data_IF_456869197122
#
_entry.id   IF_456869197122
#
_cell.length_a   1.000
_cell.length_b   1.000
_cell.length_c   1.000
_cell.angle_alpha   90.00
_cell.angle_beta   90.00
_cell.angle_gamma   90.00
#
_symmetry.space_group_name_H-M   'P 1'
#
loop_
_entity.id
_entity.type
_entity.pdbx_description
1 polymer ?
#
# COMPACT_ATOMS: atom_id res chain seq x y z
N UNK A 1 20.96 11.99 -1.90
CA UNK A 1 19.25 11.45 -2.11
C UNK A 1 18.54 12.53 -1.44
N UNK A 2 17.38 12.58 -2.87
CA UNK A 2 15.75 13.52 -2.40
C UNK A 2 15.06 12.49 -1.36
N UNK A 3 14.93 14.07 -0.22
CA UNK A 3 14.26 12.72 1.06
C UNK A 3 13.14 13.78 0.85
N UNK A 4 11.58 13.34 1.09
CA UNK A 4 10.40 13.62 1.65
C UNK A 4 9.89 13.35 2.66
N UNK A 5 10.02 14.59 3.37
CA UNK A 5 8.88 14.78 5.28
C UNK A 5 8.01 15.12 5.55
N UNK A 6 7.11 14.79 5.52
CA UNK A 6 5.26 15.01 5.66
C UNK A 6 5.59 15.00 7.14
N UNK A 7 4.80 16.39 7.30
CA UNK A 7 4.68 16.97 9.05
C UNK A 7 3.21 17.35 9.41
N UNK A 8 2.78 16.65 10.78
CA UNK A 8 1.92 17.71 11.02
C UNK A 8 1.72 18.34 12.30
N UNK A 9 3.38 18.82 12.19
CA UNK A 9 3.57 19.63 12.99
C UNK A 9 3.91 19.05 14.89
N UNK A 10 3.14 18.09 14.87
CA UNK A 10 3.69 17.82 16.18
C UNK A 10 4.96 17.21 16.83
N UNK A 11 5.12 16.97 17.82
CA UNK A 11 7.30 16.57 18.15
C UNK A 11 7.15 15.63 17.58
N UNK A 12 6.18 14.66 17.37
CA UNK A 12 7.17 13.55 16.79
C UNK A 12 7.45 13.53 15.11
N UNK A 13 6.75 14.56 14.64
CA UNK A 13 7.18 14.64 13.02
C UNK A 13 8.13 15.55 13.12
N UNK A 14 8.07 16.92 14.35
CA UNK A 14 9.63 17.29 14.29
C UNK A 14 10.95 16.41 14.67
N UNK A 15 10.78 15.38 15.52
CA UNK A 15 12.09 14.46 15.19
C UNK A 15 12.32 13.40 13.95
N UNK A 16 11.18 13.34 13.50
CA UNK A 16 11.36 12.37 12.13
C UNK A 16 12.07 13.68 11.06
N UNK A 17 11.29 15.08 11.19
CA UNK A 17 12.18 16.06 10.26
C UNK A 17 13.85 16.44 10.85
N UNK A 18 13.81 16.25 11.82
CA UNK A 18 15.36 16.38 12.49
C UNK A 18 16.10 14.99 11.64
N UNK A 19 15.85 14.10 11.81
CA UNK A 19 16.44 12.29 11.35
C UNK A 19 16.00 12.73 9.60
N UNK A 20 15.51 12.99 8.89
CA UNK A 20 15.85 13.46 7.49
C UNK A 20 16.27 14.68 7.18
N UNK A 21 17.09 15.42 7.61
CA UNK A 21 17.47 16.31 7.46
C UNK A 21 19.07 16.02 7.73
N UNK A 22 19.52 15.49 8.94
CA UNK A 22 20.77 14.96 9.48
C UNK A 22 21.23 13.51 8.02
N UNK A 23 20.08 12.51 7.75
CA UNK A 23 20.28 11.90 6.28
C UNK A 23 20.40 12.54 5.07
N UNK A 24 19.71 13.76 4.74
CA UNK A 24 20.09 14.29 4.08
C UNK A 24 21.30 14.78 3.33
N UNK A 25 21.61 15.89 4.95
CA UNK A 25 22.82 16.17 5.00
C UNK A 25 24.60 15.08 5.08
N UNK A 26 24.42 13.83 5.22
CA UNK A 26 25.41 12.98 5.13
C UNK A 26 25.32 12.35 3.75
N UNK A 27 24.18 12.04 2.77
CA UNK A 27 23.75 12.01 1.55
C UNK A 27 24.19 13.09 0.81
N UNK A 28 24.77 14.09 0.82
CA UNK A 28 24.90 15.16 0.56
C UNK A 28 23.29 15.65 -0.69
N UNK A 29 22.29 15.13 0.17
CA UNK A 29 20.82 15.26 -0.60
C UNK A 29 19.77 16.43 -0.19
N UNK A 30 18.88 16.63 -0.42
CA UNK A 30 17.87 17.40 -0.07
C UNK A 30 16.81 17.17 0.36
N UNK A 31 16.13 17.92 1.15
CA UNK A 31 14.98 17.67 1.98
C UNK A 31 13.80 18.45 1.30
N UNK A 32 12.86 18.07 1.19
CA UNK A 32 11.86 18.65 1.05
C UNK A 32 10.14 18.37 2.50
N UNK A 33 10.21 19.47 2.97
CA UNK A 33 9.26 19.46 3.99
C UNK A 33 7.53 19.63 3.25
N UNK A 34 6.75 18.59 3.53
CA UNK A 34 5.62 18.46 3.09
C UNK A 34 3.92 18.64 4.53
N UNK A 35 3.16 19.40 4.28
CA UNK A 35 2.16 19.32 5.25
C UNK A 35 0.64 19.33 4.11
N UNK A 36 0.17 18.97 4.36
CA UNK A 36 -1.21 18.73 3.86
C UNK A 36 -2.07 19.42 4.99
N UNK A 37 -3.03 19.68 4.32
CA UNK A 37 -4.42 20.82 4.83
C UNK A 37 -5.59 20.13 4.71
N UNK A 38 -5.96 19.11 5.60
CA UNK A 38 -7.26 18.72 5.43
C UNK A 38 -8.59 19.15 5.10
N UNK A 39 -8.99 19.05 3.90
CA UNK A 39 -10.29 19.73 4.44
C UNK A 39 -11.36 18.79 4.93
N UNK A 40 -11.93 20.00 5.82
CA UNK A 40 -13.14 19.88 6.44
C UNK A 40 -14.26 19.24 5.39
N UNK A 41 -14.62 18.05 6.12
CA UNK A 41 -16.36 18.28 5.23
C UNK A 41 -17.09 19.06 5.68
N UNK A 42 -17.76 19.62 4.14
CA UNK A 42 -18.30 20.34 4.25
C UNK A 42 -19.72 21.17 4.62
N UNK A 43 -20.26 20.02 5.68
CA UNK A 43 -21.37 19.78 6.59
C UNK A 43 -21.45 20.44 7.93
N UNK A 44 -20.11 21.26 7.90
CA UNK A 44 -19.92 22.29 9.11
C UNK A 44 -19.84 23.61 8.88
N UNK A 45 -20.36 24.22 7.36
CA UNK A 45 -20.04 25.37 7.14
C UNK A 45 -21.11 25.77 6.39
N UNK A 46 -21.63 26.50 6.78
CA UNK A 46 -23.31 27.27 5.63
C UNK A 46 -23.19 28.49 5.75
N UNK A 47 -21.68 29.00 6.21
CA UNK A 47 -21.70 30.67 6.64
C UNK A 47 -20.70 31.24 5.68
N UNK A 48 -20.80 32.19 5.35
CA UNK A 48 -19.81 33.37 4.20
C UNK A 48 -18.30 33.01 4.81
N UNK A 49 -18.03 33.10 6.20
CA UNK A 49 -16.75 33.15 6.71
C UNK A 49 -15.76 31.68 6.37
N UNK A 50 -16.27 30.48 5.76
CA UNK A 50 -15.12 29.11 5.27
C UNK A 50 -14.78 29.62 4.66
N UNK A 51 -14.54 30.19 3.32
CA UNK A 51 -13.47 30.91 2.90
C UNK A 51 -12.52 31.50 3.87
N UNK A 52 -12.76 32.46 4.40
CA UNK A 52 -11.38 33.38 5.42
C UNK A 52 -11.20 32.28 6.26
N UNK A 53 -11.73 31.20 6.88
CA UNK A 53 -11.00 30.27 7.50
C UNK A 53 -10.13 29.16 7.01
N UNK A 54 -11.23 28.93 5.47
CA UNK A 54 -9.68 27.86 4.88
C UNK A 54 -8.36 28.86 4.88
N UNK A 55 -7.96 30.28 4.31
CA UNK A 55 -7.69 30.98 3.94
C UNK A 55 -6.65 31.15 4.92
N UNK A 56 -6.96 31.53 5.90
CA UNK A 56 -6.53 31.85 7.69
C UNK A 56 -5.43 30.33 8.19
N UNK A 57 -6.47 29.11 7.97
CA UNK A 57 -5.41 27.93 8.54
C UNK A 57 -4.26 27.46 7.47
N UNK A 58 -4.82 28.01 5.71
CA UNK A 58 -3.63 28.09 5.02
C UNK A 58 -2.66 28.39 5.28
N UNK A 59 -2.68 29.74 5.55
CA UNK A 59 -1.65 30.79 5.77
C UNK A 59 -1.27 30.75 7.38
N UNK A 60 -1.62 29.90 8.08
CA UNK A 60 -1.44 29.38 9.59
C UNK A 60 0.01 28.65 8.92
N UNK A 61 -0.68 27.38 8.17
CA UNK A 61 0.14 26.41 8.02
C UNK A 61 1.16 26.37 7.33
N UNK A 62 1.42 27.42 6.21
CA UNK A 62 2.04 28.18 5.57
C UNK A 62 3.65 28.52 6.47
N UNK A 63 2.99 29.42 7.43
CA UNK A 63 3.80 29.99 8.24
C UNK A 63 4.33 29.29 8.87
N UNK A 64 4.29 28.15 9.54
CA UNK A 64 4.81 27.03 10.39
C UNK A 64 5.80 26.39 9.83
N UNK A 65 4.86 25.89 8.45
CA UNK A 65 6.51 25.11 7.42
C UNK A 65 7.35 26.33 7.52
N UNK A 66 7.35 27.07 7.00
CA UNK A 66 8.09 27.75 6.70
C UNK A 66 9.13 27.99 8.27
N UNK A 67 8.36 28.23 9.04
CA UNK A 67 9.41 27.89 10.71
C UNK A 67 10.55 26.90 10.80
N UNK A 68 9.94 25.65 10.36
CA UNK A 68 10.20 24.58 10.64
C UNK A 68 11.15 24.30 9.93
N UNK A 69 11.02 24.55 8.22
CA UNK A 69 12.25 24.58 7.25
C UNK A 69 13.65 25.27 7.97
N UNK A 70 13.02 26.50 8.32
CA UNK A 70 14.13 27.63 8.77
C UNK A 70 15.22 27.19 9.80
N UNK A 71 14.48 26.62 10.63
CA UNK A 71 15.02 25.81 11.84
C UNK A 71 16.01 24.63 11.16
N UNK A 72 15.95 23.63 10.30
CA UNK A 72 16.35 22.87 10.05
C UNK A 72 17.40 23.53 9.30
N UNK A 73 17.42 24.34 8.47
CA UNK A 73 18.16 24.97 7.24
C UNK A 73 19.45 25.39 8.15
N UNK A 74 20.55 24.50 7.96
CA UNK A 74 21.96 24.73 8.15
C UNK A 74 23.08 24.10 7.25
N UNK A 75 23.86 24.93 6.91
CA UNK A 75 24.85 24.55 5.67
C UNK A 75 24.98 24.36 4.66
N UNK A 76 25.02 23.01 3.89
CA UNK A 76 24.80 23.36 2.39
C UNK A 76 23.64 23.11 2.23
N UNK A 77 22.51 22.16 2.87
CA UNK A 77 21.71 20.92 2.56
C UNK A 77 20.13 21.52 2.44
N UNK A 78 19.96 21.40 1.19
CA UNK A 78 18.69 22.94 0.29
C UNK A 78 17.42 22.09 1.34
N UNK A 79 16.73 22.64 2.22
CA UNK A 79 15.70 22.70 2.53
C UNK A 79 14.65 23.07 1.53
N UNK A 80 13.54 22.69 1.39
CA UNK A 80 12.01 23.21 0.76
C UNK A 80 11.10 22.71 1.16
N UNK A 81 9.88 23.48 1.39
CA UNK A 81 8.37 23.39 1.71
C UNK A 81 7.70 22.90 0.75
N UNK A 82 6.39 22.51 0.93
CA UNK A 82 5.15 22.18 -0.03
C UNK A 82 4.24 22.05 0.73
N UNK A 83 3.17 22.93 0.76
CA UNK A 83 1.66 22.39 1.39
C UNK A 83 0.57 22.26 -0.03
N UNK A 84 0.13 21.21 0.48
CA UNK A 84 -0.83 20.65 -0.29
C UNK A 84 -2.08 20.74 0.29
N UNK A 85 -3.27 20.14 -0.23
CA UNK A 85 -4.52 20.05 -0.29
C UNK A 85 -5.11 18.63 -0.29
N UNK A 86 -6.04 18.35 0.55
CA UNK A 86 -6.92 16.94 0.25
C UNK A 86 -6.67 15.90 1.24
N UNK A 87 -6.67 14.74 0.78
CA UNK A 87 -5.98 13.42 1.41
C UNK A 87 -4.50 13.23 1.51
N UNK A 88 -4.66 12.72 3.12
CA UNK A 88 -3.18 13.01 3.04
C UNK A 88 -2.22 11.76 2.69
N UNK A 89 -2.61 10.74 2.31
CA UNK A 89 -2.03 9.73 2.04
C UNK A 89 -1.93 9.64 0.70
N UNK A 90 -2.55 10.06 -0.09
CA UNK A 90 -2.45 10.68 -1.91
C UNK A 90 -1.70 11.65 -2.02
N UNK A 91 -1.71 12.52 -1.10
CA UNK A 91 -0.67 14.01 -1.08
C UNK A 91 0.48 13.78 -0.94
N UNK A 92 0.75 12.56 -0.19
CA UNK A 92 2.71 12.10 0.52
C UNK A 92 2.50 11.18 -1.33
N UNK A 93 2.21 10.31 -1.46
CA UNK A 93 2.51 9.39 -2.32
C UNK A 93 2.46 10.47 -3.94
N UNK A 94 1.55 11.06 -4.17
CA UNK A 94 1.64 12.23 -5.38
C UNK A 94 2.99 12.98 -5.29
N UNK A 95 3.13 13.56 -3.75
CA UNK A 95 4.02 14.60 -4.05
C UNK A 95 5.78 13.47 -4.56
N UNK A 96 5.83 12.51 -3.43
CA UNK A 96 7.02 11.49 -3.70
C UNK A 96 6.82 11.40 -4.74
N UNK A 97 6.21 10.80 -5.62
CA UNK A 97 6.40 10.55 -7.00
C UNK A 97 6.69 11.94 -7.96
N UNK A 98 5.98 12.78 -8.16
CA UNK A 98 6.52 13.90 -8.55
C UNK A 98 7.89 14.79 -8.60
N UNK A 99 8.24 14.43 -7.52
CA UNK A 99 9.92 15.34 -6.96
C UNK A 99 10.58 13.91 -7.32
N UNK A 100 10.66 12.80 -7.77
CA UNK A 100 11.50 11.68 -7.33
C UNK A 100 11.97 11.66 -6.49
N UNK A 101 11.02 11.50 -4.85
CA UNK A 101 11.83 11.70 -3.76
C UNK A 101 12.47 9.73 -4.02
N UNK A 102 13.70 9.59 -3.01
CA UNK A 102 14.55 8.06 -2.96
C UNK A 102 13.59 7.76 -1.60
N UNK A 103 13.35 8.47 -0.60
CA UNK A 103 13.14 7.80 0.58
C UNK A 103 11.71 8.84 1.13
N UNK A 104 11.08 8.71 1.95
CA UNK A 104 9.39 9.03 2.21
C UNK A 104 10.15 8.83 4.07
N UNK A 105 10.24 10.10 4.93
CA UNK A 105 10.62 10.23 6.77
C UNK A 105 9.50 10.68 6.99
N UNK A 106 8.49 9.57 7.99
CA UNK A 106 8.05 10.00 8.86
C UNK A 106 7.86 9.59 10.12
N UNK A 107 7.28 9.93 11.10
CA UNK A 107 6.95 10.04 12.44
C UNK A 107 5.72 8.84 12.48
N UNK A 108 6.08 7.72 13.49
CA UNK A 108 5.30 6.55 13.62
C UNK A 108 3.29 7.43 13.75
N UNK A 109 3.53 7.92 14.81
CA UNK A 109 2.35 8.54 15.30
C UNK A 109 2.30 9.76 15.52
N UNK A 110 0.79 10.91 15.41
CA UNK A 110 0.60 12.11 16.07
C UNK A 110 0.50 12.67 17.56
N UNK A 111 -0.56 11.40 18.20
CA UNK A 111 -0.71 12.02 19.14
C UNK A 111 -0.22 11.05 20.32
N UNK A 112 -0.13 11.27 21.56
CA UNK A 112 0.67 10.97 22.85
C UNK A 112 -0.10 10.24 23.42
N UNK A 113 -1.33 10.22 23.58
CA UNK A 113 -2.26 9.33 24.27
C UNK A 113 -2.41 7.92 24.00
N UNK A 114 -1.96 7.35 22.83
CA UNK A 114 -2.35 6.04 22.40
C UNK A 114 -0.47 5.25 22.09
N UNK A 115 -0.05 5.87 22.95
CA UNK A 115 1.27 5.47 22.73
C UNK A 115 2.29 4.42 22.88
N UNK A 116 1.16 3.33 23.27
CA UNK A 116 1.81 1.94 23.80
C UNK A 116 1.08 1.18 22.46
N UNK A 117 2.40 0.68 21.25
CA UNK A 117 2.77 0.11 20.06
C UNK A 117 1.54 0.03 19.04
N UNK A 118 1.12 1.24 18.64
CA UNK A 118 0.26 0.96 17.59
C UNK A 118 0.74 2.06 16.32
N UNK A 119 1.30 1.76 15.25
CA UNK A 119 1.52 2.66 14.07
C UNK A 119 0.17 3.93 14.05
N UNK A 120 0.51 4.83 13.43
CA UNK A 120 -0.36 5.73 13.34
C UNK A 120 -1.07 5.72 11.77
N UNK A 121 -2.40 5.79 11.96
CA UNK A 121 -3.00 5.22 10.54
C UNK A 121 -2.49 5.46 9.34
N UNK A 122 -1.94 7.02 9.27
CA UNK A 122 -1.21 7.52 8.05
C UNK A 122 -0.47 6.83 7.74
N UNK A 123 0.65 6.88 9.10
CA UNK A 123 2.17 5.93 8.70
C UNK A 123 1.71 5.13 8.27
N UNK A 124 0.41 3.60 8.81
CA UNK A 124 0.32 2.53 8.10
C UNK A 124 -0.11 2.02 6.72
N UNK A 125 -1.16 3.35 6.38
CA UNK A 125 -1.73 3.47 5.16
C UNK A 125 -0.28 3.89 4.34
N UNK A 126 0.41 5.39 4.65
CA UNK A 126 1.65 5.11 3.63
C UNK A 126 2.18 4.31 3.20
N UNK A 127 3.03 3.32 4.56
CA UNK A 127 3.68 1.86 4.12
C UNK A 127 2.94 1.01 3.05
N UNK A 128 1.88 0.83 3.44
CA UNK A 128 1.08 -0.72 2.55
C UNK A 128 0.66 0.19 1.49
N UNK A 129 0.81 1.62 0.47
CA UNK A 129 0.67 1.83 -0.07
C UNK A 129 1.69 2.29 -0.91
N UNK A 130 2.76 2.47 -0.46
CA UNK A 130 4.39 3.52 -1.10
C UNK A 130 4.66 2.51 -2.43
N UNK A 131 5.19 3.11 -3.17
CA UNK A 131 6.44 2.76 -4.11
C UNK A 131 7.62 3.13 -3.89
N UNK A 132 7.64 3.88 -2.80
CA UNK A 132 9.33 4.24 -2.31
C UNK A 132 9.48 3.60 -0.68
N UNK A 133 10.85 3.48 -0.67
CA UNK A 133 11.37 3.46 0.66
C UNK A 133 10.74 4.35 1.52
N UNK A 134 10.23 4.11 2.94
CA UNK A 134 9.71 4.60 3.91
C UNK A 134 10.56 4.51 5.35
N UNK A 135 10.86 5.72 5.71
CA UNK A 135 11.35 5.29 7.42
C UNK A 135 10.62 5.61 7.89
N UNK A 136 10.11 4.76 9.05
CA UNK A 136 9.33 5.07 10.36
C UNK A 136 10.10 5.51 11.68
N UNK A 137 9.98 7.01 12.19
CA UNK A 137 10.69 7.29 13.06
C UNK A 137 10.29 7.18 14.70
N UNK A 138 10.61 6.04 14.78
CA UNK A 138 9.42 5.48 16.13
C UNK A 138 9.72 6.87 17.45
N UNK A 139 8.74 6.33 18.46
CA UNK A 139 9.23 7.55 19.91
C UNK A 139 10.69 6.63 20.23
N UNK A 140 11.19 8.11 20.99
CA UNK A 140 12.50 7.92 22.09
C UNK A 140 13.73 7.29 20.55
N UNK A 141 13.86 8.13 19.31
CA UNK A 141 14.93 8.25 18.53
C UNK A 141 15.77 9.57 18.91
N UNK A 142 16.83 9.16 19.40
CA UNK A 142 17.63 10.49 19.23
C UNK A 142 18.14 10.95 17.68
N UNK A 143 17.45 12.32 17.25
CA UNK A 143 18.82 12.35 16.01
C UNK A 143 20.17 11.74 16.95
N UNK A 144 20.82 11.32 15.90
CA UNK A 144 21.96 11.50 16.20
C UNK A 144 23.04 12.64 15.89
N UNK A 145 23.28 13.34 16.15
CA UNK A 145 23.85 14.55 16.03
C UNK A 145 25.47 13.96 15.88
N UNK A 146 26.10 13.59 15.07
CA UNK A 146 27.54 13.52 14.22
C UNK A 146 28.18 14.96 14.27
N UNK A 147 28.86 14.89 15.21
CA UNK A 147 29.75 16.34 14.63
C UNK A 147 30.19 16.46 13.11
N UNK A 148 30.31 17.50 12.64
CA UNK A 148 30.21 17.63 11.37
C UNK A 148 31.81 17.31 10.51
N UNK A 149 32.80 16.47 11.63
CA UNK A 149 34.05 16.07 11.33
C UNK A 149 33.70 14.25 11.83
N UNK A 150 32.69 14.20 11.95
CA UNK A 150 32.07 12.12 12.07
C UNK A 150 32.11 11.94 11.18
N UNK A 151 33.22 11.71 10.20
CA UNK A 151 33.20 10.76 8.72
C UNK A 151 32.64 9.52 9.28
N UNK A 152 31.74 9.22 10.63
CA UNK A 152 31.03 7.73 10.88
C UNK A 152 30.94 7.29 9.71
N UNK A 153 30.61 5.96 9.34
CA UNK A 153 30.00 5.04 8.46
C UNK A 153 28.25 4.66 9.28
N UNK A 154 27.37 5.10 8.41
CA UNK A 154 26.19 4.87 8.86
C UNK A 154 25.84 3.07 9.26
N UNK A 155 25.49 2.71 10.39
CA UNK A 155 25.66 1.54 10.74
C UNK A 155 24.02 0.86 10.42
N UNK A 156 23.60 0.01 9.25
CA UNK A 156 22.09 -0.70 8.77
C UNK A 156 22.65 -1.99 9.10
N UNK A 157 21.19 -2.51 9.45
CA UNK A 157 21.03 -3.83 9.57
C UNK A 157 20.19 -3.77 8.65
N UNK A 158 19.94 -5.02 7.34
CA UNK A 158 19.36 -5.00 6.50
C UNK A 158 18.48 -6.78 6.68
N UNK A 159 17.44 -6.54 7.04
CA UNK A 159 16.30 -8.30 7.47
C UNK A 159 16.46 -8.44 6.13
N UNK A 160 16.73 -10.05 5.70
CA UNK A 160 16.19 -10.52 4.35
C UNK A 160 15.82 -11.96 4.81
N UNK A 161 14.89 -12.39 3.93
CA UNK A 161 14.08 -13.75 3.99
C UNK A 161 14.25 -14.78 2.91
N UNK A 162 15.16 -14.05 1.99
CA UNK A 162 15.38 -14.85 0.64
C UNK A 162 13.98 -14.70 -0.28
N UNK A 163 12.94 -13.75 0.35
CA UNK A 163 11.67 -14.14 -0.71
C UNK A 163 12.17 -12.10 -1.73
N UNK A 164 11.06 -12.38 -2.31
CA UNK A 164 10.77 -11.36 -3.35
C UNK A 164 11.09 -10.38 -3.07
N UNK A 165 10.24 -9.41 -1.53
CA UNK A 165 10.29 -8.24 -1.08
C UNK A 165 11.68 -8.20 -0.38
N UNK A 166 12.70 -9.04 -0.25
CA UNK A 166 14.25 -8.85 0.44
C UNK A 166 14.97 -8.11 -0.80
N UNK A 167 14.72 -8.49 -1.99
CA UNK A 167 15.34 -7.42 -3.14
C UNK A 167 15.11 -6.37 -3.18
N UNK A 168 13.77 -5.56 -2.63
CA UNK A 168 13.80 -4.47 -2.78
C UNK A 168 14.67 -4.02 -1.52
N UNK A 169 14.60 -4.44 -0.74
CA UNK A 169 15.85 -3.87 0.88
C UNK A 169 17.62 -4.22 0.33
N UNK A 170 17.60 -5.12 -0.56
CA UNK A 170 19.26 -5.10 -1.25
C UNK A 170 19.13 -4.01 -1.61
N UNK A 171 18.46 -3.83 -2.67
CA UNK A 171 18.71 -3.12 -3.84
C UNK A 171 18.55 -1.36 -3.42
N UNK A 172 18.16 -0.93 -2.26
CA UNK A 172 17.94 0.33 -1.28
C UNK A 172 19.38 0.06 -0.37
N UNK A 173 20.02 -0.59 -0.03
CA UNK A 173 21.25 -1.22 0.81
C UNK A 173 22.35 -0.09 -0.46
N UNK A 174 22.44 -1.30 -1.68
CA UNK A 174 22.84 -0.98 -2.46
C UNK A 174 22.79 0.58 -3.10
N UNK A 175 21.71 1.13 -3.06
CA UNK A 175 21.78 2.74 -3.48
C UNK A 175 22.24 3.55 -2.36
N UNK A 176 21.69 2.86 -1.13
CA UNK A 176 22.72 4.12 -0.04
C UNK A 176 24.01 4.19 0.21
N UNK A 177 24.92 3.01 -0.14
CA UNK A 177 26.15 2.80 -0.30
C UNK A 177 27.17 3.94 -1.16
N UNK A 178 26.25 3.72 -2.25
CA UNK A 178 26.72 4.67 -3.54
C UNK A 178 26.88 6.53 -2.86
N UNK A 179 25.86 6.60 -1.98
CA UNK A 179 25.43 7.78 -1.26
C UNK A 179 26.54 8.05 -0.05
N UNK A 180 26.69 7.87 0.91
CA UNK A 180 27.16 7.54 2.04
C UNK A 180 28.17 6.50 2.55
N UNK A 181 28.86 6.19 3.44
CA UNK A 181 29.93 5.30 3.35
C UNK A 181 28.82 4.69 4.76
N UNK A 182 28.53 3.26 4.64
CA UNK A 182 27.51 2.65 5.58
C UNK A 182 28.19 1.07 5.87
N UNK A 183 28.26 0.85 7.21
CA UNK A 183 28.41 -0.80 7.84
C UNK A 183 27.30 -1.37 7.46
N UNK A 184 27.05 -2.31 6.78
CA UNK A 184 25.99 -3.35 6.78
C UNK A 184 26.00 -4.28 7.50
N UNK A 185 25.14 -4.86 8.03
CA UNK A 185 24.54 -6.52 8.51
C UNK A 185 23.89 -6.53 7.49
N UNK A 186 23.89 -7.92 7.13
CA UNK A 186 22.59 -8.48 6.07
C UNK A 186 22.28 -9.65 7.29
N UNK A 187 20.83 -9.69 7.45
CA UNK A 187 20.83 -10.40 8.46
C UNK A 187 19.41 -11.63 8.29
N UNK A 188 19.88 -12.98 8.05
CA UNK A 188 18.70 -13.74 7.90
C UNK A 188 18.43 -14.46 9.55
N UNK A 189 17.36 -14.62 9.80
CA UNK A 189 16.67 -15.21 11.04
C UNK A 189 16.23 -16.74 10.19
N UNK A 190 16.38 -18.09 10.68
CA UNK A 190 16.01 -19.20 10.24
C UNK A 190 15.24 -19.74 11.32
N UNK A 191 14.42 -20.71 11.41
CA UNK A 191 13.51 -21.50 12.54
C UNK A 191 14.36 -22.61 12.32
N UNK A 192 14.92 -23.61 13.56
CA UNK A 192 16.05 -24.44 13.39
C UNK A 192 15.14 -25.66 12.93
N UNK A 193 14.05 -26.00 13.16
CA UNK A 193 13.23 -26.49 12.49
C UNK A 193 12.88 -26.87 11.45
N UNK A 194 12.46 -26.06 10.53
CA UNK A 194 11.83 -25.38 8.92
C UNK A 194 13.26 -26.50 8.35
N UNK A 195 14.88 -25.47 8.96
CA UNK A 195 15.52 -25.72 7.56
C UNK A 195 16.82 -27.07 7.78
N UNK A 196 16.43 -28.01 9.32
CA UNK A 196 16.27 -29.04 9.41
C UNK A 196 15.31 -29.77 8.34
N UNK A 197 14.86 -30.09 8.51
CA UNK A 197 13.44 -30.59 7.14
C UNK A 197 14.01 -29.75 5.80
N UNK A 198 13.91 -28.92 5.39
CA UNK A 198 15.01 -28.76 4.29
C UNK A 198 16.32 -29.15 3.68
N UNK A 199 16.67 -29.48 4.55
CA UNK A 199 18.38 -29.50 4.13
C UNK A 199 18.46 -31.45 4.49
N UNK A 200 16.87 -32.28 4.63
CA UNK A 200 17.01 -33.62 4.88
C UNK A 200 18.16 -33.70 6.24
N UNK A 201 17.93 -32.61 7.32
CA UNK A 201 18.54 -33.65 8.34
C UNK A 201 18.13 -34.15 8.90
N UNK A 202 18.15 -35.63 9.70
CA UNK A 202 17.66 -36.41 10.68
C UNK A 202 18.96 -36.89 11.51
N UNK A 203 17.32 -37.10 12.83
CA UNK A 203 18.64 -37.35 14.19
C UNK A 203 18.41 -36.51 15.22
N UNK A 204 18.51 -37.16 16.62
CA UNK A 204 18.19 -35.61 17.78
C UNK A 204 19.34 -34.73 17.48
N UNK A 205 19.02 -33.52 17.10
CA UNK A 205 19.71 -32.41 17.07
C UNK A 205 19.19 -31.61 18.72
N UNK A 206 19.93 -31.10 18.73
CA UNK A 206 19.84 -29.88 20.12
C UNK A 206 18.92 -29.00 19.67
N UNK A 207 17.69 -28.38 19.82
CA UNK A 207 17.25 -27.46 18.89
C UNK A 207 17.73 -26.04 20.12
N UNK A 208 18.19 -26.11 21.12
CA UNK A 208 18.90 -24.99 21.63
C UNK A 208 19.94 -24.56 21.31
N UNK A 209 20.82 -25.11 20.41
CA UNK A 209 22.06 -24.81 20.01
C UNK A 209 22.15 -24.53 18.53
N UNK A 210 23.29 -23.37 18.17
CA UNK A 210 23.41 -23.12 16.98
C UNK A 210 23.69 -24.01 15.90
N UNK A 211 22.91 -24.31 15.20
CA UNK A 211 24.10 -25.51 13.97
C UNK A 211 24.80 -25.10 13.07
N UNK A 212 26.10 -25.47 13.29
CA UNK A 212 26.96 -24.81 12.28
C UNK A 212 26.87 -25.25 10.43
N UNK A 213 26.36 -26.39 10.61
CA UNK A 213 26.10 -26.98 9.09
C UNK A 213 24.91 -26.17 8.16
N UNK A 214 23.74 -25.99 9.67
CA UNK A 214 22.46 -24.67 9.06
C UNK A 214 23.53 -23.41 8.78
N UNK A 215 24.14 -22.83 9.72
CA UNK A 215 24.63 -22.11 9.37
C UNK A 215 25.24 -21.71 8.42
N UNK A 216 26.53 -22.50 8.06
CA UNK A 216 27.36 -22.78 7.04
C UNK A 216 26.34 -22.46 5.47
N UNK A 217 25.54 -23.44 5.31
CA UNK A 217 24.62 -22.75 4.47
C UNK A 217 23.69 -22.34 3.85
N UNK A 218 23.19 -21.53 5.05
CA UNK A 218 22.49 -20.13 5.00
C UNK A 218 23.60 -18.77 4.67
N UNK A 219 24.56 -19.29 5.47
CA UNK A 219 25.59 -17.80 4.92
C UNK A 219 26.09 -17.91 4.02
N UNK A 220 26.42 -18.88 3.11
CA UNK A 220 26.65 -19.06 1.90
C UNK A 220 25.23 -18.49 0.98
N UNK A 221 24.58 -19.19 0.76
CA UNK A 221 23.04 -18.56 0.27
C UNK A 221 22.93 -17.16 0.62
N UNK A 222 22.96 -16.44 1.39
CA UNK A 222 22.85 -15.19 2.07
C UNK A 222 23.83 -14.67 1.33
N UNK A 223 25.45 -15.16 1.17
CA UNK A 223 26.43 -14.11 0.49
C UNK A 223 26.11 -14.19 -1.17
N UNK A 224 25.73 -15.10 -1.72
CA UNK A 224 25.34 -15.57 -3.13
C UNK A 224 24.25 -14.24 -3.42
N UNK A 225 23.30 -14.31 -2.70
CA UNK A 225 21.83 -13.41 -2.77
C UNK A 225 23.05 -12.16 -2.76
N UNK A 226 23.75 -11.26 -1.84
CA UNK A 226 23.81 -10.28 -1.56
C UNK A 226 24.74 -9.59 -2.57
N UNK A 227 25.22 -10.85 -3.02
CA UNK A 227 27.23 -10.04 -4.16
C UNK A 227 27.54 -9.11 -4.34
N UNK A 228 27.62 -8.60 -5.03
CA UNK A 228 29.06 -7.91 -4.86
C UNK A 228 27.89 -6.20 -4.47
N UNK A 229 28.33 -5.76 -2.91
CA UNK A 229 27.92 -3.80 -2.86
C UNK A 229 29.03 -2.87 -3.72
N UNK A 230 28.29 -1.93 -4.17
CA UNK A 230 29.58 -0.21 -4.42
C UNK A 230 29.35 0.29 -2.67
N UNK A 231 30.19 0.96 -2.89
CA UNK A 231 30.70 1.69 -1.71
C UNK A 231 31.47 1.61 -1.10
N UNK A 232 31.18 2.67 0.47
CA UNK A 232 32.38 2.48 1.04
C UNK A 232 31.91 1.97 2.59
N UNK A 233 32.49 1.64 3.92
CA UNK A 233 32.44 0.96 4.89
C UNK A 233 31.98 -0.92 4.79
N UNK A 234 32.08 -1.59 6.07
CA UNK A 234 32.05 -2.73 5.96
C UNK A 234 30.54 -3.44 5.27
N UNK A 235 31.09 -4.83 5.01
CA UNK A 235 29.75 -5.81 4.60
C UNK A 235 30.04 -6.99 5.61
N UNK A 236 28.98 -7.25 6.32
CA UNK A 236 29.13 -8.58 7.26
C UNK A 236 27.37 -9.39 7.15
N UNK A 237 27.74 -10.63 7.22
CA UNK A 237 26.16 -11.53 6.84
C UNK A 237 26.22 -12.20 8.23
N UNK A 238 25.25 -11.98 8.89
CA UNK A 238 24.99 -12.28 10.02
C UNK A 238 23.44 -13.44 10.29
N UNK A 239 23.89 -15.06 10.51
CA UNK A 239 22.84 -16.01 10.21
C UNK A 239 22.49 -16.38 12.02
N UNK A 240 20.97 -15.92 12.49
CA UNK A 240 20.64 -16.16 13.76
C UNK A 240 19.83 -17.01 14.09
N UNK A 241 19.93 -18.13 14.58
CA UNK A 241 18.14 -18.87 14.93
C UNK A 241 16.91 -18.26 15.57
N UNK A 242 16.34 -18.04 15.58
CA UNK A 242 14.58 -17.59 15.75
C UNK A 242 13.58 -18.71 16.74
N UNK A 243 13.47 -18.88 17.97
CA UNK A 243 12.41 -19.52 18.17
C UNK A 243 11.16 -19.04 18.59
N UNK A 244 11.08 -17.46 18.49
CA UNK A 244 10.14 -16.59 19.24
C UNK A 244 9.97 -15.64 17.84
N UNK A 245 8.86 -14.83 18.20
CA UNK A 245 8.79 -13.95 17.01
C UNK A 245 10.07 -12.92 16.26
N UNK A 246 9.61 -13.22 14.79
CA UNK A 246 11.12 -12.39 14.19
C UNK A 246 11.01 -11.38 14.33
N UNK A 247 9.98 -10.55 14.33
CA UNK A 247 10.22 -8.88 14.58
C UNK A 247 11.00 -8.26 16.01
N UNK A 248 10.73 -8.99 17.30
CA UNK A 248 11.45 -9.16 18.30
C UNK A 248 12.53 -9.41 17.91
N UNK A 249 13.37 -10.36 17.39
CA UNK A 249 14.24 -10.68 17.04
C UNK A 249 15.34 -9.49 16.35
N UNK A 250 14.70 -9.39 15.14
CA UNK A 250 15.27 -8.43 14.46
C UNK A 250 15.46 -7.03 15.27
N UNK A 251 14.96 -6.47 15.75
CA UNK A 251 15.04 -5.42 16.39
C UNK A 251 16.08 -5.50 17.59
N UNK A 252 15.91 -6.93 18.30
CA UNK A 252 16.98 -7.01 19.75
C UNK A 252 18.44 -7.25 18.86
N UNK A 253 18.64 -7.27 17.96
CA UNK A 253 19.64 -7.82 17.37
C UNK A 253 19.82 -6.22 16.97
N UNK A 254 19.43 -5.53 16.24
CA UNK A 254 19.48 -4.13 15.57
C UNK A 254 19.50 -3.34 16.87
N UNK A 255 19.32 -3.53 17.85
CA UNK A 255 19.71 -2.76 19.58
C UNK A 255 21.23 -3.03 19.53
N UNK A 256 21.57 -4.26 20.29
CA UNK A 256 22.62 -4.64 20.52
C UNK A 256 23.29 -4.11 19.62
N UNK A 257 23.29 -4.03 18.78
CA UNK A 257 24.70 -3.07 17.60
C UNK A 257 24.76 -1.83 17.39
N UNK A 258 23.80 -1.27 17.73
CA UNK A 258 23.22 0.01 17.97
C UNK A 258 23.37 0.89 16.79
N UNK A 259 22.28 0.07 15.57
CA UNK A 259 22.05 0.55 14.52
C UNK A 259 21.69 1.37 14.05
N UNK A 260 21.96 2.49 13.29
CA UNK A 260 21.01 3.80 12.74
C UNK A 260 19.67 3.66 12.54
N UNK A 261 19.62 2.53 11.53
CA UNK A 261 18.22 1.84 11.60
C UNK A 261 18.13 0.36 10.82
N UNK A 262 17.05 -0.24 10.85
CA UNK A 262 16.69 -1.47 10.13
C UNK A 262 16.34 -1.08 8.59
N UNK A 263 16.67 -2.06 8.17
CA UNK A 263 16.19 -1.92 6.13
C UNK A 263 15.29 -3.37 6.30
N UNK A 264 14.03 -3.13 5.58
CA UNK A 264 13.09 -4.71 5.34
C UNK A 264 12.54 -4.55 4.20
N UNK A 265 12.48 -5.75 3.88
CA UNK A 265 11.17 -5.68 2.62
C UNK A 265 9.80 -5.36 3.00
N UNK A 266 8.99 -4.37 2.29
CA UNK A 266 7.27 -4.28 2.73
C UNK A 266 6.48 -5.36 2.02
N UNK A 267 5.90 -6.62 2.57
CA UNK A 267 4.98 -7.41 1.81
C UNK A 267 3.98 -6.41 1.43
N UNK A 268 3.91 -6.52 0.19
CA UNK A 268 2.84 -5.86 -0.91
C UNK A 268 1.81 -7.34 -0.88
N UNK A 269 1.10 -7.67 0.11
CA UNK A 269 0.34 -9.27 -0.31
C UNK A 269 -0.86 -8.64 -0.84
N UNK A 270 -0.98 -8.86 -2.44
CA UNK A 270 -2.38 -9.40 -2.93
C UNK A 270 -3.10 -10.14 -2.67
N UNK A 271 -4.05 -10.19 -2.53
CA UNK A 271 -4.75 -11.42 -2.28
C UNK A 271 -5.52 -12.35 -0.90
N UNK A 272 -5.86 -13.09 -0.54
CA UNK A 272 -6.77 -14.30 0.59
C UNK A 272 -5.38 -14.53 1.22
N UNK A 273 -4.06 -14.48 1.12
CA UNK A 273 -3.29 -14.18 2.29
C UNK A 273 -3.21 -13.31 3.19
N UNK A 274 -4.04 -12.66 2.67
CA UNK A 274 -3.72 -11.32 3.88
C UNK A 274 -4.94 -11.20 5.31
N UNK A 275 -5.21 -12.63 6.01
CA UNK A 275 -6.37 -13.21 6.69
C UNK A 275 -5.68 -13.89 7.74
N UNK A 276 -4.54 -14.29 7.30
CA UNK A 276 -3.70 -15.55 8.30
C UNK A 276 -3.05 -15.02 9.23
N UNK A 277 -1.97 -13.81 9.14
CA UNK A 277 -1.16 -14.08 9.53
C UNK A 277 -0.63 -12.07 9.68
N UNK A 278 -0.39 -11.71 10.59
CA UNK A 278 0.34 -10.19 10.55
C UNK A 278 2.00 -10.22 9.88
N UNK A 279 1.65 -9.67 8.98
CA UNK A 279 3.31 -9.40 8.50
C UNK A 279 4.49 -8.73 9.52
N UNK A 280 5.73 -9.58 9.17
CA UNK A 280 6.86 -9.42 10.33
C UNK A 280 7.05 -7.81 10.35
N UNK A 281 7.03 -7.37 8.97
CA UNK A 281 6.78 -5.66 8.98
C UNK A 281 5.53 -5.22 9.64
N UNK A 282 4.65 -5.50 9.70
CA UNK A 282 3.65 -4.87 10.81
C UNK A 282 3.95 -4.78 11.67
N UNK A 283 4.54 -5.80 12.23
CA UNK A 283 5.09 -6.27 13.43
C UNK A 283 6.34 -5.06 14.53
N UNK A 284 7.14 -5.54 13.66
CA UNK A 284 7.90 -4.01 13.37
C UNK A 284 7.60 -2.62 13.58
N UNK A 285 6.82 -2.49 12.87
CA UNK A 285 6.30 -0.83 12.72
C UNK A 285 5.60 -0.98 13.80
N UNK A 286 4.80 -1.54 15.09
CA UNK A 286 4.18 -1.53 15.85
C UNK A 286 5.23 -2.06 17.23
N UNK A 287 6.14 -2.22 16.95
CA UNK A 287 7.40 -2.62 18.33
C UNK A 287 8.46 -1.77 17.99
N UNK A 288 9.06 -0.93 17.30
CA UNK A 288 10.36 0.01 16.80
C UNK A 288 10.24 0.59 17.85
N UNK A 289 10.29 0.31 19.04
CA UNK A 289 11.01 1.63 20.17
C UNK A 289 12.50 1.80 20.04
N UNK A 290 12.64 3.05 19.62
CA UNK A 290 13.71 3.94 19.64
C UNK A 290 14.62 3.10 18.29
N UNK A 291 14.27 1.97 17.65
CA UNK A 291 14.93 1.81 16.45
C UNK A 291 14.21 2.37 15.01
N UNK A 292 14.67 3.52 14.19
CA UNK A 292 14.03 3.69 13.05
C UNK A 292 13.88 2.37 12.29
N UNK A 293 13.18 2.24 11.14
CA UNK A 293 12.60 1.20 10.64
C UNK A 293 12.44 1.93 8.96
N UNK A 294 13.03 1.26 8.00
CA UNK A 294 13.29 1.72 6.41
C UNK A 294 11.94 0.02 5.99
N UNK A 295 10.89 0.61 5.39
CA UNK A 295 9.99 -0.34 4.83
C UNK A 295 10.16 0.03 3.19
N UNK A 296 10.98 -1.36 2.72
CA UNK A 296 11.27 -1.07 0.86
C UNK A 296 10.22 -1.87 0.20
N UNK A 297 9.27 -0.99 -0.45
CA UNK A 297 8.23 -1.90 -1.39
C UNK A 297 8.83 -3.03 -2.33
N UNK A 298 8.67 -3.77 -2.58
CA UNK A 298 8.78 -4.86 -3.62
C UNK A 298 9.23 -4.31 -5.12
N UNK A 299 10.56 -4.56 -5.71
CA UNK A 299 10.97 -3.48 -7.20
C UNK A 299 9.68 -4.61 -7.43
N UNK A 300 9.41 -3.95 -8.74
CA UNK A 300 8.30 -4.52 -10.28
C UNK A 300 9.25 -5.82 -10.38
N UNK A 301 8.80 -6.66 -10.76
CA UNK A 301 9.35 -8.14 -10.85
C UNK A 301 9.43 -7.89 -12.62
N UNK A 302 10.47 -8.47 -12.89
CA UNK A 302 10.42 -8.26 -14.60
C UNK A 302 9.31 -9.15 -15.42
N UNK A 303 8.37 -9.46 -14.44
CA UNK A 303 7.07 -10.05 -14.91
C UNK A 303 6.15 -8.90 -14.82
N UNK A 304 6.62 -7.97 -13.97
CA UNK A 304 5.31 -6.75 -14.01
C UNK A 304 5.88 -6.43 -15.50
N UNK A 305 7.03 -6.04 -15.87
CA UNK A 305 7.77 -5.20 -17.24
C UNK A 305 7.05 -6.05 -18.23
N UNK A 306 6.98 -6.92 -18.36
CA UNK A 306 6.24 -7.82 -19.65
C UNK A 306 4.85 -7.98 -19.55
N UNK A 307 4.58 -6.75 -20.63
CA UNK A 307 2.89 -6.66 -20.94
C UNK A 307 2.63 -6.12 -19.77
N UNK A 308 1.95 -4.36 -19.85
CA UNK A 308 1.01 -3.92 -19.07
C UNK A 308 0.03 -4.94 -19.35
N UNK A 309 -0.80 -5.55 -18.08
CA UNK A 309 -1.93 -6.75 -18.42
C UNK A 309 -2.75 -5.92 -18.96
N UNK A 310 -2.98 -6.13 -20.17
CA UNK A 310 -3.62 -5.78 -21.67
C UNK A 310 -5.17 -6.03 -20.80
N UNK A 311 -6.33 -5.33 -20.23
CA UNK A 311 -7.17 -5.56 -20.19
C UNK A 311 -8.06 -5.47 -21.33
N UNK A 312 -7.95 -6.81 -21.47
CA UNK A 312 -9.51 -7.23 -23.26
C UNK A 312 -10.13 -7.62 -22.55
N UNK A 313 -10.83 -8.21 -21.32
CA UNK A 313 -11.93 -8.89 -21.16
C UNK A 313 -12.23 -7.85 -19.78
N UNK A 314 -13.50 -6.84 -19.55
CA UNK A 314 -13.87 -6.31 -18.31
C UNK A 314 -15.67 -7.43 -18.43
N UNK A 315 -15.27 -7.57 -17.56
CA UNK A 315 -16.80 -7.54 -16.24
C UNK A 315 -17.92 -6.21 -16.37
N UNK A 316 -19.06 -5.92 -16.29
CA UNK A 316 -19.70 -5.09 -16.36
C UNK A 316 -20.82 -5.33 -15.79
N UNK A 317 -20.99 -5.38 -14.32
CA UNK A 317 -22.49 -5.51 -14.12
C UNK A 317 -23.11 -4.34 -13.75
N UNK A 318 -24.41 -4.30 -13.82
CA UNK A 318 -25.05 -3.22 -13.85
C UNK A 318 -26.67 -3.67 -13.05
N UNK A 319 -27.00 -3.06 -11.70
CA UNK A 319 -28.00 -3.06 -11.30
C UNK A 319 -29.24 -1.90 -12.27
N UNK A 320 -28.80 -1.54 -13.39
CA UNK A 320 -30.14 -0.70 -14.09
C UNK A 320 -30.34 0.85 -13.35
N UNK A 321 -29.15 0.96 -12.45
CA UNK A 321 -29.64 2.22 -11.62
C UNK A 321 -28.51 3.10 -12.58
N UNK A 322 -28.76 4.60 -12.33
CA UNK A 322 -27.78 5.15 -13.41
C UNK A 322 -26.26 5.25 -13.16
N UNK A 323 -26.29 4.71 -11.45
CA UNK A 323 -24.51 4.68 -11.33
C UNK A 323 -24.04 3.46 -12.13
N UNK A 324 -24.90 2.24 -12.10
CA UNK A 324 -24.47 1.13 -12.74
C UNK A 324 -24.11 1.37 -14.05
N UNK A 325 -25.47 1.95 -14.92
CA UNK A 325 -25.09 2.32 -16.47
C UNK A 325 -24.12 3.15 -17.01
N UNK A 326 -23.43 3.67 -15.70
CA UNK A 326 -22.38 4.71 -15.87
C UNK A 326 -21.01 3.91 -16.16
N UNK A 327 -21.06 2.88 -15.14
CA UNK A 327 -20.32 1.91 -15.33
C UNK A 327 -19.96 1.35 -16.09
N UNK A 328 -20.99 0.54 -16.66
CA UNK A 328 -21.12 0.18 -18.41
C UNK A 328 -20.42 1.04 -19.09
N UNK A 329 -20.65 2.04 -19.46
CA UNK A 329 -20.18 3.60 -20.31
C UNK A 329 -18.42 3.14 -20.06
N UNK A 330 -17.94 3.29 -18.78
CA UNK A 330 -16.58 3.81 -18.76
C UNK A 330 -16.33 2.13 -18.93
N UNK A 331 -16.20 1.05 -18.89
CA UNK A 331 -16.41 -0.43 -19.39
C UNK A 331 -15.31 -0.34 -20.90
N UNK A 332 -16.48 0.48 -21.79
CA UNK A 332 -16.35 0.30 -22.97
C UNK A 332 -15.11 1.13 -23.38
N UNK A 333 -15.23 2.49 -22.48
CA UNK A 333 -14.20 3.72 -22.71
C UNK A 333 -12.78 2.31 -22.35
N UNK A 334 -12.80 2.04 -21.33
CA UNK A 334 -11.38 1.32 -20.96
C UNK A 334 -10.69 0.75 -21.95
N UNK A 335 -11.79 -0.33 -22.74
CA UNK A 335 -11.34 -1.02 -23.90
C UNK A 335 -11.40 -0.41 -25.87
N UNK A 336 -11.80 0.81 -25.66
CA UNK A 336 -11.80 1.82 -27.04
C UNK A 336 -10.59 1.86 -27.75
N UNK A 337 -9.71 2.38 -26.64
CA UNK A 337 -8.31 2.02 -27.74
C UNK A 337 -7.63 0.93 -28.12
N UNK A 338 -7.79 -0.20 -27.83
CA UNK A 338 -7.56 -1.14 -28.44
C UNK A 338 -8.56 -2.59 -28.41
N UNK A 339 -9.77 -1.85 -28.63
CA UNK A 339 -10.65 -3.63 -28.76
C UNK A 339 -10.83 -4.65 -27.18
N UNK A 340 -11.67 -5.08 -27.66
CA UNK A 340 -11.56 -6.38 -26.30
C UNK A 340 -13.16 -7.16 -26.33
N UNK A 341 -13.01 -7.73 -24.95
CA UNK A 341 -14.52 -7.75 -24.73
C UNK A 341 -15.26 -7.61 -23.50
N UNK A 342 -16.41 -7.39 -23.48
CA UNK A 342 -17.55 -6.34 -22.27
C UNK A 342 -18.21 -7.43 -21.98
N UNK A 343 -18.01 -7.99 -20.93
CA UNK A 343 -18.94 -9.49 -20.51
C UNK A 343 -20.22 -8.65 -19.42
N UNK A 344 -21.66 -7.47 -20.47
CA UNK A 344 -22.15 -7.21 -19.56
C UNK A 344 -23.16 -7.81 -18.78
N UNK A 345 -23.39 -7.86 -17.45
CA UNK A 345 -24.49 -8.45 -16.77
C UNK A 345 -24.88 -8.03 -15.84
N UNK A 346 -26.42 -7.98 -15.22
CA UNK A 346 -26.70 -7.80 -14.50
C UNK A 346 -27.39 -9.18 -13.34
N UNK A 347 -27.18 -9.14 -12.36
CA UNK A 347 -27.72 -10.36 -11.05
C UNK A 347 -28.98 -9.86 -10.30
N UNK A 348 -29.73 -10.80 -10.71
CA UNK A 348 -31.09 -10.49 -10.29
C UNK A 348 -30.83 -11.65 -8.54
N UNK A 349 -31.09 -11.31 -7.83
CA UNK A 349 -31.17 -11.30 -5.83
C UNK A 349 -32.73 -11.89 -6.32
N UNK A 350 -32.62 -13.36 -5.49
CA UNK A 350 -33.55 -13.93 -5.24
C UNK A 350 -33.79 -13.35 -3.53
N UNK A 351 -34.87 -12.81 -3.59
CA UNK A 351 -35.64 -12.20 -2.27
C UNK A 351 -36.27 -13.69 -1.81
N UNK A 352 -36.01 -14.08 -0.38
CA UNK A 352 -36.29 -15.08 0.02
C UNK A 352 -38.00 -15.31 0.23
N UNK A 353 -38.91 -15.81 -0.04
CA UNK A 353 -40.41 -15.33 0.21
C UNK A 353 -40.75 -14.92 1.02
N UNK A 354 -41.35 -14.10 2.06
CA UNK A 354 -41.65 -13.68 3.19
C UNK A 354 -43.22 -14.78 3.13
N UNK A 355 -43.48 -15.30 4.47
CA UNK A 355 -43.57 -16.69 4.93
C UNK A 355 -45.57 -16.22 4.71
N UNK A 356 -45.47 -15.19 4.30
CA UNK A 356 -47.11 -14.69 4.32
C UNK A 356 -47.51 -15.21 2.58
N UNK A 357 -46.95 -15.08 1.72
CA UNK A 357 -46.97 -15.41 0.19
C UNK A 357 -46.81 -16.89 -0.32
N UNK A 358 -46.46 -17.70 0.95
CA UNK A 358 -46.19 -19.08 0.07
C UNK A 358 -47.00 -19.86 -0.64
N UNK A 359 -48.50 -19.42 -1.04
CA UNK A 359 -48.97 -20.12 -2.07
C UNK A 359 -49.01 -19.70 -3.18
N UNK A 360 -48.08 -20.31 -4.03
CA UNK A 360 -48.03 -20.09 -5.57
C UNK A 360 -46.88 -19.49 -6.46
N UNK A 361 -46.10 -20.24 -6.06
CA UNK A 361 -45.08 -19.85 -7.34
C UNK A 361 -43.63 -21.68 -6.55
N UNK A 362 -44.24 -22.48 -7.94
CA UNK A 362 -43.15 -23.65 -8.01
C UNK A 362 -42.18 -23.08 -8.94
N UNK A 363 -40.88 -23.28 -8.69
CA UNK A 363 -40.00 -22.98 -9.65
C UNK A 363 -39.44 -21.85 -9.19
N UNK A 364 -38.23 -21.51 -9.08
CA UNK A 364 -37.80 -19.72 -8.72
C UNK A 364 -36.89 -19.35 -10.57
N UNK A 365 -37.21 -19.94 -11.07
CA UNK A 365 -36.57 -19.70 -12.33
C UNK A 365 -37.72 -18.38 -13.26
N UNK A 366 -36.94 -17.26 -13.79
CA UNK A 366 -37.56 -16.14 -14.53
C UNK A 366 -38.28 -16.82 -15.97
N UNK A 367 -39.59 -16.59 -15.37
CA UNK A 367 -40.24 -16.63 -17.48
C UNK A 367 -39.20 -15.84 -18.06
N UNK A 368 -39.21 -17.31 -19.27
CA UNK A 368 -38.88 -16.86 -20.50
C UNK A 368 -39.17 -15.03 -21.12
N UNK A 369 -40.17 -14.57 -20.54
CA UNK A 369 -40.33 -13.21 -21.07
C UNK A 369 -39.73 -12.32 -20.21
N UNK A 370 -39.28 -12.20 -18.93
CA UNK A 370 -38.64 -11.70 -18.09
C UNK A 370 -37.17 -11.23 -18.40
N UNK A 371 -36.90 -12.42 -18.45
CA UNK A 371 -35.66 -12.93 -19.03
C UNK A 371 -35.04 -11.97 -20.51
N UNK A 372 -35.92 -12.25 -21.36
CA UNK A 372 -35.78 -11.70 -22.36
C UNK A 372 -36.07 -9.88 -22.46
N UNK A 373 -36.72 -9.56 -21.48
CA UNK A 373 -37.12 -7.95 -21.35
C UNK A 373 -35.53 -7.19 -20.52
N UNK A 374 -35.58 -8.29 -18.91
CA UNK A 374 -33.76 -7.78 -19.26
C UNK A 374 -32.65 -7.66 -19.96
N UNK A 375 -32.78 -8.78 -20.72
CA UNK A 375 -32.21 -8.89 -22.25
C UNK A 375 -31.48 -7.48 -22.68
N UNK A 376 -33.59 -7.10 -23.25
CA UNK A 376 -33.48 -5.82 -24.09
C UNK A 376 -32.88 -4.78 -23.56
N UNK A 377 -32.79 -4.61 -21.77
CA UNK A 377 -32.57 -3.37 -21.07
C UNK A 377 -31.62 -3.22 -21.47
N UNK A 378 -30.50 -4.67 -21.12
CA UNK A 378 -28.78 -4.65 -20.68
C UNK A 378 -28.73 -3.81 -22.61
N UNK A 379 -28.73 -4.25 -23.70
CA UNK A 379 -28.58 -4.20 -25.09
C UNK A 379 -28.63 -2.56 -25.22
N UNK A 380 -29.61 -1.90 -25.00
CA UNK A 380 -29.89 -0.20 -25.04
C UNK A 380 -28.58 0.49 -24.17
N UNK A 381 -27.76 -0.19 -23.39
CA UNK A 381 -26.34 -0.04 -22.69
C UNK A 381 -25.24 -0.24 -23.17
N UNK A 382 -25.01 -0.57 -24.75
CA UNK A 382 -23.57 -1.08 -25.61
C UNK A 382 -24.16 -0.19 -26.96
N UNK A 383 -23.15 0.73 -26.57
CA UNK A 383 -22.84 1.64 -27.77
C UNK A 383 -22.91 1.77 -29.47
N UNK A 384 -23.48 2.17 -29.85
CA UNK A 384 -23.76 1.55 -31.25
C UNK A 384 -22.79 1.39 -31.77
N UNK A 385 -21.47 2.13 -31.29
CA UNK A 385 -20.05 1.92 -32.38
C UNK A 385 -18.96 0.55 -32.03
N UNK A 386 -19.67 0.34 -30.28
CA UNK A 386 -18.95 -0.65 -29.88
C UNK A 386 -18.25 -1.93 -30.95
N UNK A 387 -18.82 -2.46 -31.43
CA UNK A 387 -18.11 -2.92 -32.74
C UNK A 387 -17.39 -2.44 -33.95
N UNK A 388 -17.40 -1.10 -33.68
CA UNK A 388 -16.22 -0.50 -34.76
C UNK A 388 -15.11 -0.31 -34.28
N UNK A 389 -15.37 -0.41 -32.92
CA UNK A 389 -13.97 0.27 -31.70
C UNK A 389 -13.19 -1.15 -31.39
N UNK A 390 -13.80 -2.22 -32.15
CA UNK A 390 -13.26 -4.07 -31.74
C UNK A 390 -13.67 -4.50 -30.64
N UNK A 391 -14.67 -4.23 -29.61
CA UNK A 391 -15.46 -4.77 -28.77
C UNK A 391 -16.34 -5.49 -29.22
N UNK A 392 -16.47 -6.69 -28.53
CA UNK A 392 -17.03 -7.92 -28.36
C UNK A 392 -18.15 -7.52 -27.27
N UNK A 393 -19.05 -7.48 -26.94
CA UNK A 393 -20.23 -7.39 -26.24
C UNK A 393 -21.41 -8.78 -25.73
N UNK A 394 -21.09 -9.38 -24.43
CA UNK A 394 -21.77 -10.73 -24.24
C UNK A 394 -22.99 -9.82 -23.47
N UNK A 395 -23.88 -10.05 -23.67
CA UNK A 395 -25.31 -9.86 -22.68
C UNK A 395 -25.71 -10.76 -21.44
N UNK A 396 -25.48 -11.16 -20.43
CA UNK A 396 -25.98 -12.29 -19.69
C UNK A 396 -26.96 -11.95 -18.19
N UNK A 397 -28.09 -12.26 -18.10
CA UNK A 397 -28.31 -12.30 -17.00
C UNK A 397 -28.21 -13.43 -16.17
N UNK A 398 -27.89 -13.05 -14.70
CA UNK A 398 -27.40 -14.26 -13.75
C UNK A 398 -28.42 -14.09 -13.05
N UNK A 399 -28.92 -15.61 -12.54
CA UNK A 399 -29.94 -15.81 -11.99
C UNK A 399 -29.39 -16.48 -10.63
N UNK A 400 -29.32 -15.55 -8.94
CA UNK A 400 -29.02 -16.91 -8.20
C UNK A 400 -28.82 -15.07 -7.07
N UNK A 401 -28.41 -16.07 -5.63
CA UNK A 401 -28.00 -15.66 -4.41
C UNK A 401 -27.62 -13.94 -4.30
N UNK A 402 -27.08 -13.93 -3.14
CA UNK A 402 -26.12 -12.38 -3.06
C UNK A 402 -25.64 -12.03 -4.37
N UNK A 403 -25.72 -10.76 -5.13
CA UNK A 403 -25.13 -9.98 -5.81
C UNK A 403 -23.33 -10.02 -6.22
N UNK A 404 -22.83 -9.75 -4.96
CA UNK A 404 -21.84 -9.64 -5.07
C UNK A 404 -21.11 -10.99 -5.20
N UNK A 405 -21.85 -11.89 -4.58
CA UNK A 405 -21.08 -13.42 -4.52
C UNK A 405 -21.00 -14.24 -6.53
N UNK A 406 -22.31 -13.48 -6.64
CA UNK A 406 -22.86 -13.78 -8.30
C UNK A 406 -21.40 -13.19 -9.42
N UNK A 407 -21.43 -12.03 -9.23
CA UNK A 407 -20.20 -11.20 -9.90
C UNK A 407 -18.98 -11.87 -9.59
N UNK A 408 -18.77 -12.04 -8.60
CA UNK A 408 -17.53 -12.69 -8.11
C UNK A 408 -17.58 -13.97 -8.89
N UNK A 409 -18.12 -14.86 -8.56
CA UNK A 409 -17.52 -16.43 -9.80
C UNK A 409 -18.33 -16.21 -11.12
N UNK A 410 -19.22 -15.07 -11.75
CA UNK A 410 -18.82 -15.00 -12.84
C UNK A 410 -17.36 -14.42 -13.63
N UNK A 411 -16.77 -13.38 -12.66
CA UNK A 411 -15.18 -12.92 -13.24
C UNK A 411 -14.60 -14.03 -13.24
N UNK A 412 -14.34 -15.18 -12.33
CA UNK A 412 -13.72 -16.26 -12.35
C UNK A 412 -14.20 -17.31 -13.68
N UNK A 413 -15.52 -17.76 -13.62
CA UNK A 413 -15.54 -18.46 -14.49
C UNK A 413 -15.34 -17.55 -15.72
N UNK A 414 -15.57 -16.54 -16.22
CA UNK A 414 -15.29 -15.81 -17.73
C UNK A 414 -14.00 -15.67 -17.37
N UNK A 415 -12.77 -15.85 -16.49
CA UNK A 415 -11.53 -15.07 -16.55
C UNK A 415 -11.28 -13.96 -17.05
N UNK A 416 -12.12 -13.27 -16.73
CA UNK A 416 -12.26 -11.56 -17.28
C UNK A 416 -10.91 -10.84 -16.23
N UNK A 417 -10.41 -9.90 -17.33
CA UNK A 417 -9.04 -9.41 -16.52
C UNK A 417 -9.41 -8.35 -15.28
N UNK A 418 -10.52 -7.43 -15.54
CA UNK A 418 -11.10 -6.56 -14.47
C UNK A 418 -12.23 -6.34 -13.85
N UNK A 419 -12.72 -6.35 -13.47
CA UNK A 419 -14.27 -5.83 -12.83
C UNK A 419 -14.89 -4.24 -12.69
N UNK A 420 -15.49 -3.75 -13.68
CA UNK A 420 -16.15 -2.27 -13.47
C UNK A 420 -17.68 -1.99 -12.79
N UNK A 421 -17.45 -1.86 -12.04
CA UNK A 421 -18.72 -1.35 -11.42
C UNK A 421 -19.27 0.23 -10.66
N UNK A 422 -20.54 0.58 -10.56
CA UNK A 422 -20.98 2.27 -9.84
C UNK A 422 -20.38 1.67 -8.30
N UNK A 423 -20.86 2.94 -7.51
CA UNK A 423 -19.66 2.92 -6.26
C UNK A 423 -21.12 2.45 -5.60
N UNK A 424 -22.41 2.75 -6.38
CA UNK A 424 -24.12 2.50 -5.34
C UNK A 424 -24.72 2.15 -6.65
N UNK A 425 -25.67 1.49 -5.85
CA UNK A 425 -27.17 1.04 -6.93
C UNK A 425 -28.31 1.68 -6.18
N UNK A 426 -29.46 1.04 -6.41
CA UNK A 426 -30.75 1.60 -6.04
C UNK A 426 -31.25 2.02 -4.52
N UNK A 427 -30.55 1.08 -3.40
CA UNK A 427 -30.34 1.18 -2.29
C UNK A 427 -29.48 1.75 -0.90
N UNK A 428 -28.86 2.41 -1.74
CA UNK A 428 -27.67 2.69 -1.07
C UNK A 428 -28.01 4.46 -0.10
N UNK A 429 -27.78 4.47 1.25
CA UNK A 429 -27.47 5.63 2.27
C UNK A 429 -26.61 6.60 1.93
N UNK A 430 -27.23 7.91 1.90
CA UNK A 430 -26.33 9.23 1.29
C UNK A 430 -25.27 9.17 1.98
N UNK A 431 -24.89 8.53 3.05
CA UNK A 431 -23.84 8.55 3.76
C UNK A 431 -22.31 8.01 3.74
N UNK A 432 -22.50 6.87 2.51
CA UNK A 432 -20.98 5.93 2.70
C UNK A 432 -20.93 5.91 1.28
N UNK A 433 -19.07 5.78 1.45
CA UNK A 433 -19.19 6.34 0.03
C UNK A 433 -18.99 5.05 -1.18
N UNK A 434 -19.42 3.60 -0.76
CA UNK A 434 -19.68 2.59 -1.30
C UNK A 434 -21.29 1.60 -0.91
N UNK A 435 -21.86 1.29 -1.87
CA UNK A 435 -22.89 0.30 -1.69
C UNK A 435 -22.48 -1.04 -1.15
N UNK A 436 -23.44 -1.58 -0.59
CA UNK A 436 -22.89 -3.22 0.18
C UNK A 436 -22.23 -3.80 -1.05
N UNK A 437 -22.54 -4.09 -1.84
CA UNK A 437 -22.44 -4.94 -3.28
C UNK A 437 -21.25 -4.45 -3.87
N UNK A 438 -20.71 -3.42 -4.19
CA UNK A 438 -19.62 -2.48 -4.32
C UNK A 438 -18.13 -3.22 -3.57
N UNK A 439 -18.89 -2.66 -2.13
CA UNK A 439 -17.55 -2.95 -1.23
C UNK A 439 -17.54 -4.37 -0.69
N UNK A 440 -18.26 -5.01 -0.69
CA UNK A 440 -18.06 -6.90 -0.74
C UNK A 440 -16.63 -7.18 -1.81
N UNK A 441 -17.64 -6.38 -3.15
CA UNK A 441 -17.05 -7.15 -4.45
C UNK A 441 -15.03 -6.76 -4.29
N UNK A 442 -14.79 -5.19 -4.25
CA UNK A 442 -13.68 -4.53 -3.96
C UNK A 442 -13.33 -5.67 -3.06
N UNK A 443 -13.64 -5.56 -2.22
CA UNK A 443 -12.85 -6.81 -0.64
C UNK A 443 -12.78 -7.91 -1.26
N UNK A 444 -13.41 -8.57 -1.54
CA UNK A 444 -13.55 -9.91 -2.63
C UNK A 444 -12.58 -10.71 -3.58
N UNK A 445 -13.07 -9.54 -4.72
CA UNK A 445 -12.30 -9.91 -5.80
C UNK A 445 -10.73 -9.99 -5.71
N UNK A 446 -9.95 -10.85 -6.84
CA UNK A 446 -8.94 -11.66 -7.20
C UNK A 446 -8.07 -10.62 -8.49
N UNK A 447 -9.12 -9.67 -8.89
CA UNK A 447 -8.79 -9.04 -10.06
C UNK A 447 -9.20 -7.37 -10.11
N UNK A 448 -8.45 -6.60 -10.53
CA UNK A 448 -8.46 -5.31 -10.63
C UNK A 448 -10.04 -4.77 -10.70
N UNK A 449 -10.48 -3.91 -9.53
CA UNK A 449 -12.00 -3.66 -9.48
C UNK A 449 -11.67 -2.04 -9.92
N UNK A 450 -12.51 -1.77 -10.79
CA UNK A 450 -12.70 -0.33 -11.47
C UNK A 450 -14.07 0.24 -10.76
N UNK A 451 -14.47 1.17 -9.47
CA UNK A 451 -15.16 1.65 -9.01
C UNK A 451 -15.54 3.04 -9.60
N UNK A 452 -16.69 2.45 -10.36
CA UNK A 452 -17.24 4.40 -10.77
C UNK A 452 -18.31 5.05 -9.90
N UNK A 453 -17.51 6.39 -9.61
CA UNK A 453 -18.31 7.16 -8.67
C UNK A 453 -19.82 7.66 -9.04
N UNK A 454 -20.58 8.27 -8.69
CA UNK A 454 -21.90 8.79 -9.13
C UNK A 454 -21.40 10.19 -9.06
N UNK A 455 -22.31 10.89 -10.27
CA UNK A 455 -22.16 12.02 -10.52
C UNK A 455 -22.43 13.31 -9.40
N UNK A 456 -21.37 14.01 -8.99
CA UNK A 456 -22.06 15.28 -8.10
C UNK A 456 -23.16 15.91 -9.15
N UNK A 457 -24.29 16.03 -8.36
CA UNK A 457 -25.22 16.87 -8.98
C UNK A 457 -24.87 17.83 -8.83
N UNK A 458 -24.63 19.05 -10.03
CA UNK A 458 -24.75 20.44 -9.85
C UNK A 458 -25.61 20.94 -9.06
N UNK A 459 -25.29 21.45 -8.18
CA UNK A 459 -26.37 22.37 -6.88
C UNK A 459 -26.25 23.78 -7.56
#
# INVERSE_FOLDING_TARGET
MKILCPTDFSSRSHVAAQVAFALAKQTTGSLEMLHVVTSRPSDLVLSDDASLIEDQLRSNAQTRLAAECRALSSGRTQVTSWLAEGDVESSIQSRAWSTGADLIVMGSHSQPALARFILGSVAERTVRLADRPILIVPPGTEPRAREPDDSGSLNVVVALDGRSASRGALEFARSLRRHVPCDVTFLRLYWPIEEYARLGLTGARDLSQVDPEVVADLTRSLALEVGALPGLGTISIAVEPTWGDPASAILEYARARHCDFVVMGAESRHGLARIAHVPVASRIAHRAAGVPVIFVPPLPTAHDSAETPTIATVLAPTDLSAAGNRAVAFAYALLAPRGGVVELCHVREHSLPSPAYAYDRAEGKLGDSDRASLISQLRVLVPADAERLGITTHVTVIDGGKAAKAILQAADRLSVDSIVLGSRGHGGAYLAPFGSVSKEVVHRAHRPVLVVPRPREAS
#
